data_IF_345747531001
#
_entry.id   IF_345747531001
#
_cell.length_a   1.000
_cell.length_b   1.000
_cell.length_c   1.000
_cell.angle_alpha   90.00
_cell.angle_beta   90.00
_cell.angle_gamma   90.00
#
_symmetry.space_group_name_H-M   'P 1'
#
loop_
_entity.id
_entity.type
_entity.pdbx_description
1 polymer ?
#
# COMPACT_ATOMS: atom_id res chain seq x y z
N UNK A 1 10.19 -3.44 26.92
CA UNK A 1 8.65 -2.54 26.03
C UNK A 1 9.08 -2.50 24.88
N UNK A 2 9.43 -3.06 24.07
CA UNK A 2 10.48 -2.60 22.70
C UNK A 2 9.64 -2.47 21.49
N UNK A 3 8.59 -3.62 21.66
CA UNK A 3 7.65 -3.76 20.01
C UNK A 3 6.74 -2.78 19.64
N UNK A 4 5.82 -2.40 20.87
CA UNK A 4 5.01 -1.41 20.99
C UNK A 4 4.83 -0.07 20.16
N UNK A 5 6.15 0.31 20.67
CA UNK A 5 6.66 1.93 20.37
C UNK A 5 7.18 1.41 19.07
N UNK A 6 7.31 0.26 18.46
CA UNK A 6 8.09 0.03 16.64
C UNK A 6 7.29 0.17 16.16
N UNK A 7 5.85 -0.38 16.16
CA UNK A 7 4.94 0.08 15.76
C UNK A 7 4.16 1.52 15.62
N UNK A 8 3.88 1.91 16.76
CA UNK A 8 3.38 3.11 16.94
C UNK A 8 4.45 4.38 16.09
N UNK A 9 5.87 4.03 15.65
CA UNK A 9 6.55 5.28 15.51
C UNK A 9 5.91 4.83 13.80
N UNK A 10 5.89 3.53 13.58
CA UNK A 10 5.81 3.23 12.11
C UNK A 10 4.08 3.89 11.61
N UNK A 11 3.31 3.67 11.86
CA UNK A 11 1.76 4.10 11.95
C UNK A 11 1.84 6.02 12.00
N UNK A 12 2.33 6.76 13.10
CA UNK A 12 2.94 7.58 13.16
C UNK A 12 3.18 8.22 11.64
N UNK A 13 4.40 7.75 11.17
CA UNK A 13 5.55 8.15 9.97
C UNK A 13 4.57 7.92 8.66
N UNK A 14 3.35 6.58 8.77
CA UNK A 14 2.77 6.38 7.76
C UNK A 14 1.37 7.19 7.63
N UNK A 15 1.05 7.74 8.51
CA UNK A 15 -0.23 8.97 8.85
C UNK A 15 0.20 10.60 8.07
N UNK A 16 1.49 10.74 8.50
CA UNK A 16 2.31 12.00 7.95
C UNK A 16 2.62 11.61 6.78
N UNK A 17 3.18 10.75 6.29
CA UNK A 17 3.42 10.50 4.63
C UNK A 17 2.22 11.10 4.09
N UNK A 18 1.44 10.19 4.32
CA UNK A 18 0.02 9.83 3.71
C UNK A 18 -0.84 11.14 3.83
N UNK A 19 -0.71 12.30 5.23
CA UNK A 19 -1.12 13.53 4.95
C UNK A 19 -0.28 14.58 3.97
N UNK A 20 0.88 13.87 3.73
CA UNK A 20 1.40 14.98 2.78
C UNK A 20 1.22 14.47 1.17
N UNK A 21 0.72 13.13 0.91
CA UNK A 21 0.65 12.87 -0.41
C UNK A 21 -0.31 13.07 -1.02
N UNK A 22 0.34 14.02 -2.13
CA UNK A 22 -0.91 14.54 -2.99
C UNK A 22 -0.91 12.75 -4.42
N UNK A 23 -0.30 12.15 -4.40
CA UNK A 23 -0.50 11.25 -5.28
C UNK A 23 -0.31 9.57 -4.40
N UNK A 24 -1.55 9.43 -3.83
CA UNK A 24 -1.74 8.00 -3.69
C UNK A 24 -1.92 7.81 -1.96
N UNK A 25 -1.61 7.00 -1.66
CA UNK A 25 -1.62 6.46 -0.17
C UNK A 25 -0.02 5.41 -0.27
N UNK A 26 1.34 5.85 0.92
CA UNK A 26 1.74 5.02 1.50
C UNK A 26 1.31 4.04 2.65
N UNK A 27 1.61 2.90 2.29
CA UNK A 27 2.08 2.21 3.26
C UNK A 27 3.17 1.27 3.97
N UNK A 28 3.46 1.22 5.00
CA UNK A 28 4.45 1.65 5.48
C UNK A 28 4.40 -0.31 5.93
N UNK A 29 5.56 -1.47 5.75
CA UNK A 29 5.63 -2.41 6.54
C UNK A 29 5.75 -2.14 8.39
N UNK A 30 5.54 -3.03 8.86
CA UNK A 30 5.29 -2.99 10.08
C UNK A 30 4.36 -2.18 11.11
N UNK A 31 3.87 -1.40 10.06
CA UNK A 31 2.52 -0.39 10.33
C UNK A 31 1.47 -1.35 10.50
N UNK A 32 1.25 -2.20 9.42
CA UNK A 32 -0.23 -3.19 9.71
C UNK A 32 -1.55 -2.05 9.85
N UNK A 33 -1.34 -0.80 9.59
CA UNK A 33 -2.31 0.23 9.71
C UNK A 33 -3.21 0.43 8.19
N UNK A 34 -4.07 0.44 7.61
CA UNK A 34 -5.07 1.13 6.86
C UNK A 34 -5.46 2.37 6.47
N UNK A 35 -4.21 2.41 5.39
CA UNK A 35 -4.15 3.83 4.67
C UNK A 35 -5.66 4.19 3.62
N UNK A 36 -6.09 5.09 3.85
CA UNK A 36 -7.63 5.90 3.18
C UNK A 36 -7.04 6.73 1.93
N UNK A 37 -7.18 5.68 0.79
CA UNK A 37 -7.29 6.71 -0.38
C UNK A 37 -8.89 6.88 -1.06
N UNK A 38 -8.94 8.50 -1.51
CA UNK A 38 -9.68 8.88 -2.12
C UNK A 38 -9.74 8.39 -3.87
N UNK A 39 -10.07 7.75 -4.29
CA UNK A 39 -9.88 7.06 -6.16
C UNK A 39 -11.49 7.64 -6.85
N UNK A 40 -11.28 7.64 -8.02
CA UNK A 40 -12.17 7.90 -8.84
C UNK A 40 -13.29 6.77 -9.00
N UNK A 41 -12.57 5.32 -8.32
CA UNK A 41 -13.67 4.78 -8.38
C UNK A 41 -14.30 4.19 -7.00
N UNK A 42 -14.10 5.25 -6.11
CA UNK A 42 -14.58 5.36 -4.54
C UNK A 42 -13.54 5.53 -3.43
N UNK A 43 -14.04 5.44 -2.12
CA UNK A 43 -13.17 5.81 -1.35
C UNK A 43 -12.60 4.43 -1.21
N UNK A 44 -11.30 4.20 -0.38
CA UNK A 44 -10.93 2.32 -0.70
C UNK A 44 -9.83 2.88 0.57
N UNK A 45 -9.77 1.76 1.44
CA UNK A 45 -9.24 1.68 2.25
C UNK A 45 -7.78 0.33 2.41
N UNK A 46 -6.53 0.55 2.50
CA UNK A 46 -5.68 -0.30 1.70
C UNK A 46 -4.74 -0.78 2.92
N UNK A 47 -4.43 -2.10 3.04
CA UNK A 47 -3.46 -2.57 4.03
C UNK A 47 -2.20 -3.08 3.43
N UNK A 48 -1.66 -3.81 4.20
CA UNK A 48 -0.26 -4.10 3.82
C UNK A 48 -0.34 -5.67 5.11
N UNK A 49 -0.75 -6.79 4.33
CA UNK A 49 -0.70 -8.19 5.58
C UNK A 49 0.48 -8.88 4.81
N UNK A 50 0.59 -10.21 5.77
CA UNK A 50 1.81 -11.19 5.10
C UNK A 50 2.83 -10.40 4.49
N UNK A 51 3.87 -9.17 5.11
CA UNK A 51 4.95 -9.46 4.78
C UNK A 51 5.77 -10.51 4.73
N UNK A 52 6.72 -10.77 4.17
CA UNK A 52 8.05 -11.81 4.59
C UNK A 52 8.69 -12.15 3.51
N UNK A 53 9.78 -12.58 3.71
CA UNK A 53 11.12 -12.94 2.46
C UNK A 53 10.42 -13.95 1.61
N UNK A 54 10.89 -13.23 0.06
CA UNK A 54 11.06 -13.85 -1.05
C UNK A 54 12.04 -14.42 -1.66
N UNK A 55 12.80 -15.37 -2.74
CA UNK A 55 13.83 -15.89 -3.45
C UNK A 55 14.47 -14.43 -4.04
N UNK A 56 14.06 -13.34 -4.40
CA UNK A 56 14.32 -12.17 -4.98
C UNK A 56 13.67 -11.11 -4.52
N UNK A 57 13.44 -11.25 -3.40
CA UNK A 57 13.05 -9.78 -2.58
C UNK A 57 11.54 -10.06 -1.54
N UNK A 58 10.89 -9.13 -1.51
CA UNK A 58 9.68 -9.21 -0.71
C UNK A 58 8.57 -10.07 -1.31
N UNK A 59 7.46 -10.82 -0.51
CA UNK A 59 6.08 -11.37 -0.81
C UNK A 59 5.41 -10.17 0.36
N UNK A 60 4.53 -9.95 0.01
CA UNK A 60 3.23 -9.21 0.78
C UNK A 60 1.61 -9.29 0.04
N UNK A 61 0.70 -9.15 0.79
CA UNK A 61 -0.36 -9.19 0.62
C UNK A 61 -1.17 -7.73 0.12
N UNK A 62 -1.68 -7.41 -0.79
CA UNK A 62 -2.29 -5.78 -0.39
C UNK A 62 -3.79 -6.17 -0.42
N UNK A 63 -4.72 -5.62 1.08
CA UNK A 63 -5.51 -5.90 0.80
C UNK A 63 -6.24 -4.81 0.71
N UNK A 64 -7.72 -4.48 -0.06
CA UNK A 64 -8.18 -3.63 -0.68
C UNK A 64 -9.77 -3.84 0.02
N UNK A 65 -10.07 -2.57 0.98
CA UNK A 65 -11.40 -3.02 0.90
C UNK A 65 -12.03 -1.16 0.11
N UNK A 66 -13.48 -1.34 0.27
CA UNK A 66 -14.04 -0.50 -0.42
C UNK A 66 -14.78 -0.16 0.68
N UNK A 67 -14.94 1.50 1.06
CA UNK A 67 -15.42 1.79 2.36
C UNK A 67 -17.10 1.82 2.08
N UNK A 68 -17.05 2.14 1.08
CA UNK A 68 -18.65 2.04 0.63
C UNK A 68 -19.22 0.82 0.38
N UNK A 69 -21.05 0.95 0.33
CA UNK A 69 -21.59 -0.64 0.06
C UNK A 69 -21.90 -1.02 -1.16
N UNK A 70 -21.38 -0.18 -2.00
CA UNK A 70 -21.21 -0.50 -3.58
C UNK A 70 -20.31 -1.25 -3.79
N UNK A 71 -20.29 -2.19 -4.69
CA UNK A 71 -19.62 -3.31 -5.75
C UNK A 71 -18.65 -1.98 -6.11
N UNK A 72 -17.26 -3.35 -5.95
CA UNK A 72 -15.94 -2.49 -6.22
C UNK A 72 -15.25 -2.78 -8.08
N UNK A 73 -15.98 -1.96 -8.62
CA UNK A 73 -15.24 -2.69 -10.41
C UNK A 73 -13.96 -2.92 -10.43
N UNK A 74 -13.53 -3.78 -11.60
CA UNK A 74 -12.44 -4.03 -11.78
C UNK A 74 -12.06 -2.85 -11.97
N UNK A 75 -10.05 -3.25 -11.40
CA UNK A 75 -9.28 -1.59 -11.85
C UNK A 75 -7.73 -2.15 -11.62
N UNK A 76 -7.17 -0.91 -11.99
CA UNK A 76 -5.89 -0.92 -12.73
C UNK A 76 -5.14 -0.02 -11.34
N UNK A 77 -4.25 -0.30 -10.89
CA UNK A 77 -3.08 0.34 -9.90
C UNK A 77 -1.81 0.26 -9.99
N UNK A 78 -0.87 1.64 -10.08
CA UNK A 78 0.19 1.44 -9.92
C UNK A 78 0.79 1.52 -8.56
N UNK A 79 1.31 0.49 -8.66
CA UNK A 79 2.72 0.02 -7.17
C UNK A 79 3.57 0.25 -7.57
N UNK A 80 4.29 1.39 -6.37
CA UNK A 80 5.60 1.82 -6.20
C UNK A 80 6.30 1.26 -4.80
N UNK A 81 7.48 1.05 -4.89
CA UNK A 81 7.94 0.33 -4.29
C UNK A 81 9.88 0.95 -3.48
N UNK A 82 9.90 0.73 -2.33
CA UNK A 82 11.57 0.97 -2.31
C UNK A 82 11.83 1.48 -1.09
N UNK A 83 13.04 2.47 -0.67
CA UNK A 83 13.54 2.83 0.62
C UNK A 83 13.17 3.85 0.83
N UNK A 84 12.77 4.84 2.32
CA UNK A 84 13.15 5.85 2.32
C UNK A 84 13.86 6.59 2.81
N UNK A 85 14.74 7.48 2.69
CA UNK A 85 15.62 7.99 3.40
C UNK A 85 15.29 9.46 4.07
N UNK A 86 15.67 9.60 5.53
CA UNK A 86 15.10 11.23 5.96
C UNK A 86 14.33 11.21 6.94
N UNK A 87 13.73 12.65 6.94
CA UNK A 87 12.62 12.19 7.82
C UNK A 87 11.18 12.54 7.28
N UNK A 88 10.02 12.68 8.31
CA UNK A 88 8.47 12.85 7.55
C UNK A 88 8.47 13.68 7.15
N UNK A 89 9.12 14.77 7.46
CA UNK A 89 9.22 16.08 6.90
C UNK A 89 10.29 16.73 5.88
N UNK A 90 10.92 15.82 5.87
CA UNK A 90 11.59 15.62 4.51
C UNK A 90 12.44 14.31 3.73
N UNK A 91 12.08 13.35 3.41
CA UNK A 91 12.46 11.91 2.67
C UNK A 91 12.57 12.48 0.91
N UNK A 92 13.34 11.22 1.37
CA UNK A 92 13.90 10.76 -0.33
C UNK A 92 14.06 9.35 -0.90
N UNK A 93 12.97 9.21 -1.78
CA UNK A 93 12.42 7.78 -2.11
C UNK A 93 13.94 7.30 -2.80
N UNK A 94 14.31 5.98 -2.21
CA UNK A 94 15.62 4.90 -2.89
C UNK A 94 15.15 4.25 -3.61
N UNK A 95 16.03 3.96 -4.78
CA UNK A 95 15.61 2.17 -4.78
C UNK A 95 14.41 1.97 -5.74
N UNK A 96 13.31 3.01 -6.12
CA UNK A 96 12.01 3.51 -6.23
C UNK A 96 11.65 1.84 -7.40
N UNK A 97 11.23 0.95 -6.94
CA UNK A 97 10.81 0.04 -8.50
C UNK A 97 8.83 0.20 -8.12
N UNK A 98 8.40 0.14 -9.74
CA UNK A 98 7.56 -0.02 -10.17
C UNK A 98 6.79 -1.37 -10.56
N UNK A 99 5.40 -1.30 -10.36
CA UNK A 99 4.85 -2.39 -10.76
C UNK A 99 3.57 -2.04 -11.00
N UNK A 100 2.48 -2.39 -12.34
CA UNK A 100 1.08 -2.47 -12.70
C UNK A 100 0.67 -3.27 -11.63
N UNK A 101 -0.37 -3.78 -11.49
CA UNK A 101 -1.19 -4.50 -10.40
C UNK A 101 -2.91 -4.31 -11.31
N UNK A 102 -3.30 -5.67 -11.42
CA UNK A 102 -5.20 -5.67 -11.73
C UNK A 102 -5.91 -5.78 -10.08
N UNK A 103 -6.53 -5.76 -10.23
CA UNK A 103 -7.58 -5.77 -8.91
C UNK A 103 -9.28 -6.48 -9.70
N UNK A 104 -9.20 -7.60 -9.24
CA UNK A 104 -10.76 -7.71 -10.33
C UNK A 104 -12.08 -7.72 -9.61
N UNK A 105 -12.72 -7.37 -10.21
CA UNK A 105 -14.22 -6.57 -9.86
C UNK A 105 -14.30 -7.54 -8.26
N UNK A 106 -15.40 -7.08 -7.01
CA UNK A 106 -15.69 -6.96 -6.38
C UNK A 106 -17.18 -6.83 -6.21
N UNK A 107 -18.52 -8.39 -6.56
CA UNK A 107 -19.32 -8.48 -6.57
C UNK A 107 -20.23 -8.09 -4.98
N UNK A 108 -19.00 -8.35 -4.38
CA UNK A 108 -19.83 -8.35 -2.91
C UNK A 108 -19.68 -6.80 -2.00
N UNK A 109 -20.54 -6.89 -0.80
CA UNK A 109 -20.30 -5.47 -0.37
C UNK A 109 -20.33 -5.72 1.26
N UNK A 110 -19.74 -5.34 2.14
CA UNK A 110 -18.39 -4.47 1.73
C UNK A 110 -17.34 -4.89 0.58
N UNK A 111 -16.95 -5.05 -0.29
CA UNK A 111 -15.74 -5.30 -1.38
C UNK A 111 -14.57 -5.49 -0.77
N UNK A 112 -14.19 -6.52 -0.35
CA UNK A 112 -12.71 -6.75 0.15
C UNK A 112 -12.01 -7.61 -0.86
N UNK A 113 -10.50 -7.31 -0.87
CA UNK A 113 -10.11 -7.77 -2.35
C UNK A 113 -8.48 -7.79 -2.19
N UNK A 114 -7.96 -9.21 -2.01
CA UNK A 114 -6.73 -9.92 -1.75
C UNK A 114 -5.59 -9.69 -2.74
N UNK A 115 -4.35 -8.77 -3.22
CA UNK A 115 -3.82 -8.95 -4.37
C UNK A 115 -2.23 -9.48 -3.81
N UNK A 116 -2.19 -10.44 -4.04
CA UNK A 116 -0.59 -10.78 -3.68
C UNK A 116 0.61 -9.88 -4.59
N UNK A 117 1.07 -9.17 -3.52
CA UNK A 117 2.21 -8.16 -4.40
C UNK A 117 3.81 -9.25 -4.09
N UNK A 118 4.29 -9.07 -5.32
CA UNK A 118 6.17 -9.59 -5.52
C UNK A 118 7.06 -8.42 -5.56
N UNK A 119 7.17 -7.83 -4.97
CA UNK A 119 8.51 -6.76 -4.60
C UNK A 119 9.87 -7.23 -4.59
N UNK A 120 9.90 -7.33 -6.27
CA UNK A 120 11.53 -8.08 -6.17
C UNK A 120 12.41 -7.35 -5.94
N UNK A 121 13.60 -7.14 -5.67
CA UNK A 121 14.68 -6.33 -5.27
C UNK A 121 15.06 -5.45 -4.13
N UNK A 122 14.13 -6.06 -3.16
CA UNK A 122 14.22 -5.26 -1.79
C UNK A 122 13.78 -6.20 -0.62
N UNK A 123 14.56 -6.69 0.21
CA UNK A 123 14.11 -7.77 1.17
C UNK A 123 13.00 -6.98 2.25
N UNK A 124 12.32 -7.31 3.09
CA UNK A 124 11.53 -7.03 4.10
C UNK A 124 11.86 -5.96 5.19
N UNK A 125 12.91 -6.22 5.60
CA UNK A 125 13.90 -4.96 6.24
C UNK A 125 14.85 -3.88 5.23
N UNK A 126 14.86 -4.34 3.92
CA UNK A 126 15.18 -3.04 3.59
C UNK A 126 13.47 -2.18 2.66
N UNK A 127 12.68 -3.08 2.58
CA UNK A 127 11.62 -2.37 2.04
C UNK A 127 10.90 -1.32 3.23
N UNK A 128 11.21 0.20 2.65
CA UNK A 128 10.25 1.66 3.54
C UNK A 128 9.02 1.65 3.26
N UNK A 129 8.87 1.32 1.81
CA UNK A 129 7.69 2.27 1.79
C UNK A 129 7.09 1.01 0.67
N UNK A 130 5.65 1.06 0.43
CA UNK A 130 5.09 0.97 -0.80
C UNK A 130 4.14 1.96 -0.70
N UNK A 131 4.19 2.57 -2.12
CA UNK A 131 2.89 3.73 -2.49
C UNK A 131 2.24 3.28 -3.49
N UNK A 132 0.71 3.01 -3.52
CA UNK A 132 0.08 2.71 -4.54
C UNK A 132 -0.62 4.34 -5.21
N UNK A 133 -0.96 4.57 -6.19
CA UNK A 133 -1.58 5.34 -6.88
C UNK A 133 -1.84 5.10 -8.11
N UNK A 134 -2.53 6.41 -8.86
CA UNK A 134 -3.19 6.32 -10.50
C UNK A 134 -4.19 4.70 -10.65
N UNK A 135 -5.04 5.35 -9.76
CA UNK A 135 -6.27 4.35 -9.76
C UNK A 135 -7.38 4.55 -10.96
N UNK A 136 -7.41 3.47 -12.00
CA UNK A 136 -8.03 3.25 -13.35
C UNK A 136 -8.62 2.59 -13.17
N UNK A 137 -10.21 2.51 -13.51
CA UNK A 137 -11.16 1.30 -13.42
C UNK A 137 -10.64 0.47 -14.94
N UNK A 138 -10.75 -0.17 -14.85
CA UNK A 138 -10.51 -1.14 -16.58
C UNK A 138 -12.06 -0.96 -16.73
N UNK A 139 -11.85 -0.74 -17.97
CA UNK A 139 -13.63 -0.80 -18.74
C UNK A 139 -13.51 -2.39 -18.97
N UNK A 140 -14.71 -3.04 -18.87
CA UNK A 140 -14.94 -4.50 -18.86
C UNK A 140 -15.59 -4.19 -20.69
#
# INVERSE_FOLDING_TARGET
MNKLNQETVKITQQNALNAKSTSGVYLLPGSNTPARLNSQIGTLRMSLVNVAPNADGTRATLRIQGESNDPLPAFSATVEWGQIQGTTDSFQELNVQTQLINAPASILAPSDVDIPLQLNGLTPDQLGFIRIHDIQPVAQ
#
